data_IF_650661354707
#
_entry.id   IF_650661354707
#
_cell.length_a   1.000
_cell.length_b   1.000
_cell.length_c   1.000
_cell.angle_alpha   90.00
_cell.angle_beta   90.00
_cell.angle_gamma   90.00
#
_symmetry.space_group_name_H-M   'P 1'
#
loop_
_entity.id
_entity.type
_entity.pdbx_description
1 polymer ?
#
# COMPACT_ATOMS: atom_id res chain seq x y z
N UNK A 1 -22.55 7.47 -13.33
CA UNK A 1 -21.22 8.91 -13.16
C UNK A 1 -20.78 8.74 -14.64
N UNK A 2 -20.14 10.11 -15.19
CA UNK A 2 -19.48 10.17 -16.57
C UNK A 2 -17.99 10.19 -15.93
N UNK A 3 -17.21 9.37 -16.28
CA UNK A 3 -15.75 9.54 -15.92
C UNK A 3 -14.75 10.07 -16.96
N UNK A 4 -14.06 10.89 -16.04
CA UNK A 4 -13.05 12.30 -17.18
C UNK A 4 -11.40 11.64 -16.87
N UNK A 5 -11.73 11.06 -18.36
CA UNK A 5 -10.13 10.36 -18.92
C UNK A 5 -9.49 11.38 -18.95
N UNK A 6 -8.04 11.20 -18.85
CA UNK A 6 -6.81 11.83 -19.48
C UNK A 6 -6.92 11.79 -20.76
N UNK A 7 -6.62 13.03 -21.65
CA UNK A 7 -6.04 12.38 -23.42
C UNK A 7 -5.02 11.76 -23.02
N UNK A 8 -4.18 11.37 -24.15
CA UNK A 8 -2.82 10.68 -24.33
C UNK A 8 -1.98 11.56 -23.42
N UNK A 9 -1.57 12.94 -24.05
CA UNK A 9 -0.51 13.57 -23.87
C UNK A 9 -0.80 14.37 -23.23
N UNK A 10 -1.51 14.46 -22.24
CA UNK A 10 -2.03 14.97 -21.14
C UNK A 10 -0.93 14.77 -19.85
N UNK A 11 -0.29 15.84 -19.16
CA UNK A 11 1.14 15.90 -18.42
C UNK A 11 0.03 16.04 -16.93
N UNK A 12 -0.17 15.13 -15.77
CA UNK A 12 -1.15 15.30 -14.93
C UNK A 12 0.12 15.97 -13.95
N UNK A 13 -1.18 17.17 -13.43
CA UNK A 13 -0.16 17.45 -12.42
C UNK A 13 0.65 17.49 -10.97
N UNK A 14 0.20 15.96 -10.57
CA UNK A 14 0.74 16.19 -9.06
C UNK A 14 1.75 14.76 -9.77
N UNK A 15 1.59 13.46 -10.30
CA UNK A 15 2.03 12.82 -10.93
C UNK A 15 3.45 13.12 -12.09
N UNK A 16 3.52 13.88 -12.46
CA UNK A 16 4.19 14.71 -13.37
C UNK A 16 4.32 13.96 -14.91
N UNK A 17 3.42 12.97 -15.23
CA UNK A 17 3.59 12.22 -16.32
C UNK A 17 2.15 11.92 -17.22
N UNK A 18 1.87 11.60 -18.33
CA UNK A 18 1.04 11.50 -19.30
C UNK A 18 0.25 9.82 -19.07
N UNK A 19 -1.07 9.38 -19.92
CA UNK A 19 -1.46 8.36 -20.23
C UNK A 19 0.05 7.32 -21.50
N UNK A 20 0.57 8.48 -22.42
CA UNK A 20 0.91 7.23 -23.14
C UNK A 20 2.27 6.86 -22.98
N UNK A 21 3.12 7.87 -21.62
CA UNK A 21 4.10 7.01 -20.56
C UNK A 21 3.96 5.70 -20.06
N UNK A 22 2.44 5.73 -20.04
CA UNK A 22 2.09 4.15 -19.49
C UNK A 22 2.44 2.93 -20.41
N UNK A 23 2.53 3.16 -21.12
CA UNK A 23 2.51 1.87 -22.63
C UNK A 23 1.47 0.62 -22.30
N UNK A 24 0.81 1.34 -22.19
CA UNK A 24 -0.63 0.03 -21.87
C UNK A 24 -0.88 -0.40 -20.65
N UNK A 25 0.27 -0.09 -19.55
CA UNK A 25 -0.51 -0.55 -18.02
C UNK A 25 -1.60 -0.15 -17.47
N UNK A 26 -2.22 -0.88 -16.66
CA UNK A 26 -3.48 -0.92 -16.15
C UNK A 26 -3.20 -1.39 -14.72
N UNK A 27 -2.18 -1.96 -14.32
CA UNK A 27 -1.85 -2.15 -13.32
C UNK A 27 -0.48 -1.18 -12.64
N UNK A 28 -0.71 -1.19 -11.24
CA UNK A 28 0.42 0.49 -10.68
C UNK A 28 0.33 -0.56 -9.19
N UNK A 29 1.92 -0.66 -8.52
CA UNK A 29 2.55 -0.95 -7.87
C UNK A 29 3.25 0.13 -7.07
N UNK A 30 2.76 -0.05 -5.71
CA UNK A 30 2.28 1.82 -4.96
C UNK A 30 3.22 1.72 -3.20
N UNK A 31 4.65 1.78 -3.76
CA UNK A 31 4.94 1.75 -2.53
C UNK A 31 5.14 3.45 -1.59
N UNK A 32 5.14 3.38 -0.61
CA UNK A 32 5.01 5.31 -0.20
C UNK A 32 6.19 5.83 -0.61
N UNK A 33 7.59 5.06 -0.18
CA UNK A 33 8.66 5.79 -0.55
C UNK A 33 9.56 5.87 -1.94
N UNK A 34 9.53 7.10 -2.31
CA UNK A 34 10.08 7.42 -3.55
C UNK A 34 11.21 6.38 -4.01
N UNK A 35 12.42 6.48 -3.20
CA UNK A 35 13.56 5.62 -2.97
C UNK A 35 13.71 4.66 -3.24
N UNK A 36 12.03 3.82 -2.93
CA UNK A 36 11.92 2.17 -3.04
C UNK A 36 11.41 1.78 -4.44
N UNK A 37 11.46 2.90 -5.61
CA UNK A 37 10.36 2.75 -6.60
C UNK A 37 11.70 2.11 -7.90
N UNK A 38 12.55 2.71 -7.58
CA UNK A 38 13.52 1.77 -8.85
C UNK A 38 14.12 0.72 -8.51
N UNK A 39 14.47 0.46 -7.81
CA UNK A 39 15.00 -0.91 -6.78
C UNK A 39 13.41 -1.39 -7.29
N UNK A 40 12.49 -1.63 -6.81
CA UNK A 40 11.02 -2.83 -6.72
C UNK A 40 11.01 -2.81 -8.04
N UNK A 41 11.16 -1.78 -9.43
CA UNK A 41 10.65 -1.85 -10.97
C UNK A 41 11.82 -2.98 -11.66
N UNK A 42 13.49 -2.76 -11.14
CA UNK A 42 14.07 -3.36 -11.21
C UNK A 42 14.16 -4.78 -11.12
N UNK A 43 13.66 -5.09 -9.71
CA UNK A 43 13.34 -6.32 -9.34
C UNK A 43 12.13 -7.27 -9.73
N UNK A 44 10.72 -6.36 -9.48
CA UNK A 44 9.46 -6.82 -9.77
C UNK A 44 9.57 -7.64 -11.61
N UNK A 45 10.14 -7.02 -12.79
CA UNK A 45 10.20 -7.31 -13.66
C UNK A 45 11.30 -6.78 -15.01
N UNK A 46 11.07 -6.84 -16.00
CA UNK A 46 11.59 -6.90 -17.05
C UNK A 46 11.88 -5.52 -17.65
N UNK A 47 13.08 -5.21 -18.02
CA UNK A 47 12.85 -3.74 -19.08
C UNK A 47 12.45 -2.83 -18.35
N UNK A 48 13.08 -2.22 -17.08
CA UNK A 48 12.75 -0.90 -16.03
C UNK A 48 13.10 0.16 -16.82
N UNK A 49 12.00 1.11 -16.62
CA UNK A 49 12.29 2.65 -16.98
C UNK A 49 11.60 3.25 -16.28
N UNK A 50 12.68 4.29 -16.37
CA UNK A 50 12.24 5.79 -15.71
C UNK A 50 10.85 6.73 -16.38
N UNK A 51 10.50 6.99 -15.77
CA UNK A 51 9.37 8.08 -16.27
C UNK A 51 9.45 9.80 -16.07
N UNK A 52 9.03 9.22 -14.74
CA UNK A 52 8.72 10.93 -14.00
C UNK A 52 9.57 10.78 -12.52
N UNK A 53 9.59 11.93 -12.36
CA UNK A 53 9.72 12.20 -10.66
C UNK A 53 9.26 13.36 -10.55
N UNK A 54 8.25 13.98 -9.89
CA UNK A 54 7.65 15.19 -9.18
C UNK A 54 7.06 14.86 -7.81
N UNK A 55 7.27 16.08 -7.04
CA UNK A 55 7.00 15.77 -5.65
C UNK A 55 7.49 14.76 -5.35
N UNK A 56 6.34 14.46 -4.31
CA UNK A 56 6.67 12.78 -3.58
C UNK A 56 6.59 11.83 -4.51
N UNK A 57 5.95 11.63 -6.10
CA UNK A 57 5.41 10.70 -6.89
C UNK A 57 7.05 10.26 -7.20
N UNK A 58 7.89 9.63 -7.52
CA UNK A 58 8.47 8.95 -8.62
C UNK A 58 8.17 7.86 -9.22
N UNK A 59 8.29 7.71 -10.09
CA UNK A 59 7.23 6.45 -11.23
C UNK A 59 8.62 5.81 -12.30
N UNK A 60 8.34 4.61 -12.28
CA UNK A 60 9.20 3.79 -13.40
C UNK A 60 8.05 2.92 -13.88
N UNK A 61 8.42 2.33 -15.18
CA UNK A 61 7.47 1.25 -15.84
C UNK A 61 8.66 0.12 -15.70
N UNK A 62 8.04 -1.42 -15.37
CA UNK A 62 8.32 -2.52 -15.93
C UNK A 62 7.39 -3.75 -16.38
N UNK A 63 8.01 -4.74 -16.93
CA UNK A 63 7.39 -5.41 -17.28
C UNK A 63 6.92 -7.09 -16.62
N UNK A 64 5.97 -7.36 -16.10
CA UNK A 64 5.94 -8.41 -15.57
C UNK A 64 4.87 -9.56 -16.71
N UNK A 65 5.27 -10.80 -16.27
CA UNK A 65 4.68 -12.03 -17.04
C UNK A 65 4.26 -11.04 -18.99
N UNK A 66 5.15 -10.08 -19.50
CA UNK A 66 4.40 -9.64 -20.61
C UNK A 66 4.19 -8.21 -20.59
N UNK A 67 3.59 -8.30 -19.17
CA UNK A 67 2.53 -6.65 -19.34
C UNK A 67 3.51 -6.02 -19.10
N UNK A 68 3.36 -4.41 -19.36
CA UNK A 68 3.46 -3.06 -18.92
C UNK A 68 3.12 -3.11 -17.24
N UNK A 69 3.70 -2.29 -16.29
CA UNK A 69 3.30 -2.27 -14.84
C UNK A 69 4.00 -1.19 -14.56
N UNK A 70 2.98 -0.03 -13.78
CA UNK A 70 3.49 0.98 -13.70
C UNK A 70 4.46 0.79 -12.15
N UNK A 71 4.87 1.35 -11.21
CA UNK A 71 5.50 1.56 -10.14
C UNK A 71 6.01 2.71 -9.85
N UNK A 72 5.17 3.75 -8.68
CA UNK A 72 4.90 4.73 -8.16
C UNK A 72 4.81 4.84 -7.01
N UNK A 73 5.91 5.96 -6.53
CA UNK A 73 5.41 6.02 -4.95
C UNK A 73 4.53 6.69 -4.71
N UNK A 74 3.76 6.92 -3.29
CA UNK A 74 2.33 7.44 -2.89
C UNK A 74 2.78 8.80 -2.06
N UNK A 75 3.85 8.59 -1.53
CA UNK A 75 4.28 9.47 -0.39
C UNK A 75 3.72 8.67 0.96
N UNK A 76 3.99 9.45 1.88
CA UNK A 76 2.88 8.89 3.14
C UNK A 76 1.74 9.19 3.51
N UNK A 77 1.33 8.73 4.16
CA UNK A 77 -0.45 8.98 4.37
C UNK A 77 -1.70 9.18 3.40
N UNK A 78 -2.84 9.18 3.90
CA UNK A 78 -3.83 9.42 3.14
C UNK A 78 -4.02 10.42 1.66
N UNK A 79 -3.76 11.95 1.99
CA UNK A 79 -3.83 12.68 1.13
C UNK A 79 -3.32 12.44 0.06
N UNK A 80 -1.58 12.19 0.12
CA UNK A 80 -1.05 12.04 -1.00
C UNK A 80 -1.83 10.79 -1.82
N UNK A 81 -1.68 9.63 -0.70
CA UNK A 81 -2.01 8.36 -1.63
C UNK A 81 -3.63 8.72 -2.76
N UNK A 82 -4.83 9.38 -2.54
CA UNK A 82 -5.73 10.10 -2.47
C UNK A 82 -5.36 10.50 -3.78
N UNK A 83 -5.02 11.85 -4.18
CA UNK A 83 -3.92 12.44 -5.18
C UNK A 83 -3.64 11.39 -6.08
N UNK A 84 -2.78 10.64 -5.58
CA UNK A 84 -1.87 9.86 -6.55
C UNK A 84 -3.15 8.87 -7.42
N UNK A 85 -4.23 8.23 -6.60
CA UNK A 85 -5.13 7.30 -7.13
C UNK A 85 -6.32 7.83 -8.04
N UNK A 86 -6.40 9.65 -7.80
CA UNK A 86 -7.35 10.29 -8.43
C UNK A 86 -6.83 10.49 -10.05
N UNK A 87 -5.52 10.82 -10.32
CA UNK A 87 -4.82 10.95 -11.47
C UNK A 87 -4.27 9.60 -12.24
N UNK A 88 -4.13 8.58 -11.70
CA UNK A 88 -3.87 7.36 -12.01
C UNK A 88 -5.12 6.58 -12.48
N UNK A 89 -6.67 6.85 -11.69
CA UNK A 89 -7.22 6.19 -12.62
C UNK A 89 -7.44 7.03 -14.04
N UNK A 90 -7.51 8.82 -14.08
CA UNK A 90 -7.98 9.52 -15.12
C UNK A 90 -6.81 8.72 -16.32
N UNK A 91 -5.73 8.04 -15.79
CA UNK A 91 -4.96 7.72 -16.99
C UNK A 91 -5.32 6.29 -17.49
N UNK A 92 -6.36 5.47 -16.79
CA UNK A 92 -7.19 4.42 -17.07
C UNK A 92 -6.45 3.02 -16.06
N UNK A 93 -5.43 3.34 -15.07
CA UNK A 93 -5.06 2.46 -14.30
C UNK A 93 -6.45 1.78 -13.26
N UNK A 94 -6.55 0.75 -13.59
CA UNK A 94 -8.29 -0.37 -13.14
C UNK A 94 -7.63 -1.10 -11.72
N UNK A 95 -6.40 -1.01 -11.56
CA UNK A 95 -6.02 -2.02 -10.37
C UNK A 95 -4.56 -1.79 -9.45
N UNK A 96 -4.23 -1.97 -8.60
CA UNK A 96 -3.43 -0.98 -7.57
C UNK A 96 -3.09 -2.44 -6.37
N UNK A 97 -1.87 -2.70 -6.09
CA UNK A 97 -0.89 -2.98 -5.35
C UNK A 97 -0.14 -2.71 -4.33
N UNK A 98 -0.73 -2.22 -3.33
CA UNK A 98 0.19 -1.22 -2.25
C UNK A 98 1.40 -2.24 -1.62
N UNK A 99 2.44 -1.66 -1.26
CA UNK A 99 3.67 -2.27 -0.83
C UNK A 99 4.39 -1.73 -0.22
N UNK A 100 4.09 -1.59 1.28
CA UNK A 100 3.81 -0.86 2.50
C UNK A 100 5.22 -1.70 3.48
N UNK A 101 5.45 -1.27 4.54
CA UNK A 101 6.21 -1.86 5.62
C UNK A 101 5.13 -1.40 7.05
N UNK A 102 5.19 -2.35 8.15
CA UNK A 102 4.48 -2.03 9.11
C UNK A 102 5.04 -2.66 10.26
N UNK A 103 4.23 -2.07 11.29
CA UNK A 103 4.22 -3.08 12.69
C UNK A 103 3.15 -3.66 13.32
N UNK A 104 3.58 -4.97 13.35
CA UNK A 104 2.81 -5.74 13.74
C UNK A 104 2.40 -5.73 15.44
N UNK A 105 1.35 -5.73 15.46
CA UNK A 105 0.56 -5.75 16.92
C UNK A 105 0.42 -6.99 17.63
N UNK A 106 0.89 -7.90 16.78
CA UNK A 106 0.37 -9.75 17.53
C UNK A 106 1.58 -9.95 17.43
N UNK A 107 1.25 -10.95 18.86
CA UNK A 107 2.82 -11.92 19.28
C UNK A 107 3.20 -12.81 18.31
N UNK A 108 2.36 -13.64 17.56
CA UNK A 108 2.22 -14.99 16.59
C UNK A 108 2.80 -14.34 15.43
N UNK A 109 3.01 -12.56 14.99
CA UNK A 109 3.46 -12.29 13.66
C UNK A 109 4.99 -12.00 14.13
N UNK A 110 5.93 -12.36 13.10
CA UNK A 110 7.43 -11.73 13.48
C UNK A 110 7.44 -11.21 12.72
N UNK A 111 8.86 -10.01 12.45
CA UNK A 111 9.57 -9.26 11.58
C UNK A 111 10.23 -10.57 10.41
N UNK A 112 10.23 -9.70 9.26
CA UNK A 112 10.62 -10.44 7.53
C UNK A 112 9.56 -10.97 7.34
N UNK A 113 8.24 -11.36 8.11
CA UNK A 113 6.99 -12.06 7.80
C UNK A 113 6.43 -10.67 6.71
N UNK A 114 4.88 -11.21 6.48
CA UNK A 114 4.40 -10.09 5.57
C UNK A 114 2.81 -10.45 6.03
N UNK A 115 1.98 -9.47 5.80
CA UNK A 115 1.13 -9.28 6.20
C UNK A 115 0.06 -8.64 4.69
N UNK A 116 -1.21 -9.31 4.68
CA UNK A 116 -1.72 -8.91 3.42
C UNK A 116 -3.17 -8.29 4.02
N UNK A 117 -3.46 -7.48 3.26
CA UNK A 117 -4.66 -6.45 4.59
C UNK A 117 -5.30 -6.53 3.40
N UNK A 118 -7.04 -7.01 4.41
CA UNK A 118 -8.06 -7.51 3.54
C UNK A 118 -8.88 -6.77 3.74
N UNK A 119 -9.31 -5.46 5.10
CA UNK A 119 -9.59 -4.43 5.57
C UNK A 119 -8.98 -3.92 6.44
N UNK A 120 -9.48 -2.62 6.79
CA UNK A 120 -8.18 -1.67 7.36
C UNK A 120 -9.37 -0.26 8.48
N UNK A 121 -9.43 -0.42 9.68
CA UNK A 121 -9.95 0.49 10.61
C UNK A 121 -9.70 2.01 9.99
N UNK A 122 -10.33 2.81 9.99
CA UNK A 122 -10.06 4.07 9.68
C UNK A 122 -10.20 4.67 10.26
N UNK A 123 -8.74 5.11 10.97
CA UNK A 123 -8.30 6.33 11.71
C UNK A 123 -8.30 7.48 10.76
N UNK A 124 -8.38 7.09 9.87
CA UNK A 124 -7.65 8.60 8.85
C UNK A 124 -8.83 9.59 8.73
N UNK A 125 -8.52 11.04 8.26
CA UNK A 125 -9.42 11.89 7.99
C UNK A 125 -9.74 11.60 6.33
N UNK A 126 -8.85 11.92 5.73
CA UNK A 126 -8.85 11.32 3.83
C UNK A 126 -10.29 10.96 3.34
N UNK A 127 -10.54 9.32 3.96
CA UNK A 127 -11.28 8.35 3.65
C UNK A 127 -12.46 8.62 3.50
N UNK A 128 -12.93 9.67 4.82
CA UNK A 128 -13.98 10.08 5.19
C UNK A 128 -14.33 11.25 3.83
N UNK A 129 -13.40 11.68 3.38
CA UNK A 129 -14.02 12.35 1.45
C UNK A 129 -13.97 11.46 0.94
N UNK A 130 -14.37 10.50 0.65
CA UNK A 130 -14.45 9.67 -0.06
C UNK A 130 -15.85 9.06 0.26
N UNK A 131 -16.22 8.53 1.34
CA UNK A 131 -17.59 8.01 1.33
C UNK A 131 -17.92 8.23 3.34
N UNK A 132 -18.69 7.70 3.78
CA UNK A 132 -19.39 7.99 5.19
C UNK A 132 -18.89 7.23 6.01
N UNK A 133 -18.92 7.38 7.41
CA UNK A 133 -17.66 6.74 8.38
C UNK A 133 -18.41 5.18 8.71
N UNK A 134 -19.74 5.26 8.03
CA UNK A 134 -20.18 3.61 8.01
C UNK A 134 -19.33 3.26 6.81
N UNK A 135 -19.24 3.49 6.00
CA UNK A 135 -18.94 2.48 4.56
C UNK A 135 -17.18 1.62 5.01
N UNK A 136 -17.02 0.65 5.19
CA UNK A 136 -16.12 0.21 5.23
C UNK A 136 -14.86 0.34 4.55
N UNK A 137 -13.72 0.05 4.75
CA UNK A 137 -12.44 0.09 4.06
C UNK A 137 -12.24 -1.19 3.72
N UNK A 138 -12.11 -2.01 2.11
CA UNK A 138 -12.03 -3.25 2.29
C UNK A 138 -11.35 -3.42 1.26
N UNK A 139 -10.04 -4.35 0.76
CA UNK A 139 -9.59 -4.51 -0.41
C UNK A 139 -10.52 -5.58 -0.99
N UNK A 140 -10.01 -5.32 -2.46
CA UNK A 140 -11.06 -6.20 -3.48
C UNK A 140 -10.80 -7.53 -3.27
N UNK A 141 -11.56 -8.14 -3.30
CA UNK A 141 -11.46 -9.85 -3.17
C UNK A 141 -10.69 -10.46 -4.19
N UNK A 142 -10.82 -9.61 -5.68
CA UNK A 142 -9.78 -10.48 -6.68
C UNK A 142 -8.42 -10.00 -6.30
N UNK A 143 -8.06 -8.88 -5.96
CA UNK A 143 -6.64 -8.02 -5.66
C UNK A 143 -6.02 -9.40 -4.19
N UNK A 144 -6.83 -9.36 -3.37
CA UNK A 144 -6.44 -10.13 -1.75
C UNK A 144 -6.10 -11.64 -2.41
N UNK A 145 -7.21 -11.68 -3.54
CA UNK A 145 -6.86 -13.72 -3.80
C UNK A 145 -6.00 -13.90 -4.39
N UNK A 146 -5.42 -13.17 -5.02
CA UNK A 146 -4.48 -13.23 -6.24
C UNK A 146 -2.50 -12.83 -5.64
N UNK A 147 -2.72 -11.81 -4.50
CA UNK A 147 -1.92 -12.35 -3.59
C UNK A 147 -1.92 -12.94 -2.58
N UNK A 148 -3.03 -13.59 -2.24
CA UNK A 148 -2.79 -14.94 -0.98
C UNK A 148 -2.53 -16.55 -1.91
N UNK A 149 -2.72 -16.35 -2.88
CA UNK A 149 -2.43 -17.26 -4.24
C UNK A 149 -1.14 -17.31 -4.81
N UNK A 150 -0.80 -15.71 -4.45
CA UNK A 150 1.16 -15.76 -4.89
C UNK A 150 1.83 -16.19 -3.83
N UNK A 151 1.70 -15.71 -2.42
CA UNK A 151 2.34 -16.20 -0.79
C UNK A 151 2.72 -17.33 -0.77
N UNK A 152 0.80 -18.27 -1.14
CA UNK A 152 1.62 -19.66 -1.11
C UNK A 152 1.85 -20.68 -1.80
N UNK A 153 2.01 -19.79 -3.35
CA UNK A 153 3.39 -20.47 -4.29
C UNK A 153 4.32 -19.90 -4.28
N UNK A 154 5.16 -18.77 -3.48
CA UNK A 154 6.28 -18.95 -3.67
C UNK A 154 7.03 -19.48 -1.84
N UNK A 155 5.93 -19.94 -1.23
CA UNK A 155 6.17 -20.57 0.36
C UNK A 155 6.51 -18.80 1.35
N UNK A 156 5.93 -17.65 1.00
CA UNK A 156 6.40 -17.08 1.25
C UNK A 156 5.34 -17.22 3.32
N UNK A 157 6.19 -16.56 3.91
CA UNK A 157 5.08 -16.90 5.55
C UNK A 157 4.80 -15.61 5.85
N UNK A 158 3.28 -15.61 5.70
CA UNK A 158 2.13 -14.65 5.12
C UNK A 158 1.05 -14.53 6.47
N UNK A 159 0.29 -13.62 6.41
CA UNK A 159 -1.39 -13.66 7.40
C UNK A 159 -1.80 -12.25 6.77
N UNK A 160 -3.56 -13.08 6.67
CA UNK A 160 -3.99 -12.25 6.07
C UNK A 160 -5.24 -11.45 6.90
N UNK A 161 -5.41 -10.05 7.13
CA UNK A 161 -6.36 -9.51 8.18
C UNK A 161 -6.68 -8.34 8.24
N UNK A 162 -6.61 -7.86 9.40
CA UNK A 162 -7.64 -6.24 8.97
C UNK A 162 -6.29 -5.48 9.54
N UNK A 163 -5.93 -4.22 9.20
CA UNK A 163 -4.46 -2.85 9.14
C UNK A 163 -5.77 -2.37 10.45
N UNK A 164 -4.84 -1.36 11.16
CA UNK A 164 -5.12 -0.39 11.75
C UNK A 164 -4.65 0.75 10.93
N UNK A 165 -5.38 1.94 9.77
CA UNK A 165 -4.57 3.17 9.47
C UNK A 165 -4.96 4.10 10.22
N UNK A 166 -3.89 4.84 10.14
CA UNK A 166 -3.87 6.40 10.98
C UNK A 166 -2.99 7.47 9.98
N UNK A 167 -3.58 8.43 10.89
CA UNK A 167 -2.95 9.72 9.70
C UNK A 167 -1.87 10.14 10.50
N UNK A 168 -1.44 9.94 11.82
CA UNK A 168 -0.22 10.41 12.68
C UNK A 168 0.73 9.03 13.03
N UNK A 169 1.82 9.06 12.88
CA UNK A 169 2.62 8.13 13.13
C UNK A 169 2.92 7.68 14.54
N UNK A 170 2.97 8.99 15.55
CA UNK A 170 3.27 8.85 16.80
C UNK A 170 1.52 8.47 17.53
N UNK A 171 0.73 9.86 17.55
CA UNK A 171 -0.19 9.82 18.69
C UNK A 171 -1.33 8.71 18.07
N UNK A 172 -1.96 8.47 16.85
CA UNK A 172 -2.75 8.11 16.36
C UNK A 172 -2.62 6.34 15.92
N UNK A 173 -1.19 5.64 16.42
CA UNK A 173 -0.44 4.51 16.65
C UNK A 173 -0.54 4.53 18.43
N UNK A 174 -1.06 4.96 18.75
CA UNK A 174 -0.27 4.75 20.88
C UNK A 174 1.44 4.71 21.13
N UNK A 175 2.34 5.53 20.32
CA UNK A 175 3.49 5.49 20.60
C UNK A 175 3.55 6.68 21.59
N UNK A 176 4.40 6.57 22.43
CA UNK A 176 4.90 7.16 23.82
C UNK A 176 6.42 7.73 23.75
N UNK A 177 6.98 7.04 22.65
CA UNK A 177 8.26 8.04 22.29
C UNK A 177 8.37 8.86 21.32
N UNK A 178 7.57 9.50 21.41
CA UNK A 178 7.10 11.16 20.72
C UNK A 178 7.91 12.10 21.03
N UNK A 179 7.99 13.21 20.61
CA UNK A 179 8.37 14.42 21.32
C UNK A 179 8.35 15.14 22.77
N UNK A 180 7.12 14.24 22.78
CA UNK A 180 6.18 15.08 24.03
C UNK A 180 6.06 14.24 25.34
N UNK A 181 6.12 12.64 24.63
CA UNK A 181 5.41 11.65 25.53
C UNK A 181 4.09 11.31 25.53
N UNK A 182 3.47 12.56 24.98
CA UNK A 182 1.53 12.50 25.72
C UNK A 182 0.93 12.10 24.17
N UNK A 183 0.46 10.91 24.27
CA UNK A 183 -0.57 10.15 23.57
C UNK A 183 -2.33 10.93 23.87
N UNK A 184 -3.27 11.62 23.43
CA UNK A 184 -4.10 12.24 23.58
C UNK A 184 -5.25 10.66 24.26
N UNK A 185 -5.96 11.64 25.08
CA UNK A 185 -6.90 10.70 26.00
C UNK A 185 -7.62 9.13 24.92
N UNK A 186 -8.28 9.59 23.93
CA UNK A 186 -9.05 8.81 22.87
C UNK A 186 -8.35 7.85 21.90
N UNK A 187 -6.55 8.03 22.26
CA UNK A 187 -5.71 6.96 21.67
C UNK A 187 -4.85 5.98 22.76
N UNK A 188 -5.44 6.35 23.85
CA UNK A 188 -5.05 5.79 25.04
C UNK A 188 -5.42 4.18 25.26
N UNK A 189 -4.70 2.68 25.01
CA UNK A 189 -5.73 1.75 25.47
C UNK A 189 -5.97 1.44 24.12
N UNK A 190 -6.00 2.21 23.08
CA UNK A 190 -6.35 1.54 21.59
C UNK A 190 -5.78 0.49 21.03
N UNK A 191 -3.87 0.04 21.15
CA UNK A 191 -3.32 -0.58 20.49
C UNK A 191 -3.51 -1.62 20.92
N UNK A 192 -4.27 -1.96 22.36
CA UNK A 192 -4.90 -3.27 23.54
C UNK A 192 -6.21 -3.64 22.58
N UNK A 193 -7.01 -2.76 22.00
CA UNK A 193 -8.25 -2.99 21.85
C UNK A 193 -8.13 -3.28 20.47
N UNK A 194 -7.19 -3.11 19.34
CA UNK A 194 -7.66 -3.45 18.12
C UNK A 194 -7.07 -4.48 17.89
N UNK A 195 -5.50 -5.33 19.23
CA UNK A 195 -5.43 -6.72 19.78
C UNK A 195 -6.45 -7.71 19.22
N UNK A 196 -7.42 -6.68 20.59
CA UNK A 196 -8.66 -8.47 21.09
C UNK A 196 -9.33 -8.12 19.89
N UNK A 197 -9.44 -7.05 19.51
CA UNK A 197 -10.39 -7.25 17.76
C UNK A 197 -9.96 -8.38 16.54
N UNK A 198 -8.40 -8.69 16.75
CA UNK A 198 -7.96 -9.29 15.70
C UNK A 198 -7.23 -8.39 14.64
N UNK A 199 -6.81 -7.20 14.96
CA UNK A 199 -6.54 -5.95 13.83
C UNK A 199 -4.72 -6.66 14.00
N UNK A 200 -4.00 -6.94 12.83
CA UNK A 200 -2.77 -7.54 12.82
C UNK A 200 -1.68 -6.59 12.89
N UNK A 201 -2.03 -5.07 12.56
CA UNK A 201 -0.66 -4.35 12.06
C UNK A 201 -1.25 -2.54 12.14
N UNK A 202 -0.29 -1.64 12.64
CA UNK A 202 -0.66 -0.55 12.18
C UNK A 202 0.23 -0.16 10.59
N UNK A 203 -0.12 0.78 9.88
CA UNK A 203 0.41 1.60 8.84
C UNK A 203 -0.65 2.99 8.84
N UNK A 204 -0.31 3.38 7.62
CA UNK A 204 -0.99 4.68 7.62
C UNK A 204 -2.09 5.32 6.15
N UNK A 205 -2.17 4.15 5.54
CA UNK A 205 -2.47 4.22 4.08
C UNK A 205 -3.68 3.63 3.53
N UNK A 206 -3.86 2.14 4.06
CA UNK A 206 -4.77 1.60 3.56
C UNK A 206 -6.42 1.78 3.75
N UNK A 207 -6.62 2.04 4.41
CA UNK A 207 -8.07 3.11 4.78
C UNK A 207 -8.27 3.87 3.57
N UNK A 208 -7.71 4.82 3.04
CA UNK A 208 -8.01 5.79 2.43
C UNK A 208 -7.23 5.13 1.23
N UNK A 209 -6.41 4.26 0.65
CA UNK A 209 -6.48 3.82 -0.57
C UNK A 209 -7.61 2.36 -0.85
N UNK A 210 -8.17 1.83 0.07
CA UNK A 210 -9.73 1.21 -0.49
C UNK A 210 -10.75 1.94 -0.40
N UNK A 211 -10.86 3.13 0.30
CA UNK A 211 -11.89 3.35 0.00
C UNK A 211 -12.11 4.73 -1.12
N UNK A 212 -11.14 5.38 -1.10
CA UNK A 212 -10.67 5.78 -2.79
C UNK A 212 -11.09 5.04 -3.71
N UNK A 213 -10.40 3.78 -3.97
CA UNK A 213 -10.24 3.16 -5.23
C UNK A 213 -11.87 2.59 -5.04
N UNK A 214 -12.30 2.24 -3.87
CA UNK A 214 -14.18 1.79 -4.09
C UNK A 214 -14.34 3.28 -4.49
N UNK A 215 -14.46 4.15 -4.35
CA UNK A 215 -15.02 5.27 -5.24
C UNK A 215 -14.82 5.72 -6.39
N UNK A 216 -13.86 4.98 -6.60
CA UNK A 216 -13.11 5.30 -8.25
C UNK A 216 -13.35 3.99 -8.82
N UNK A 217 -13.79 2.93 -8.45
CA UNK A 217 -14.07 1.86 -9.24
C UNK A 217 -12.77 1.50 -9.52
N UNK A 218 -11.41 1.42 -8.99
CA UNK A 218 -10.61 0.74 -8.98
C UNK A 218 -10.22 -0.31 -8.11
N UNK A 219 -9.68 -1.62 -8.37
CA UNK A 219 -9.49 -2.56 -7.66
C UNK A 219 -8.25 -2.71 -6.91
N UNK A 220 -7.84 -2.77 -5.69
CA UNK A 220 -7.01 -2.75 -4.95
C UNK A 220 -6.80 -3.46 -3.90
N UNK A 221 -5.38 -4.16 -3.96
CA UNK A 221 -4.91 -4.56 -2.59
C UNK A 221 -3.81 -4.08 -2.14
N UNK A 222 -3.56 -4.57 -0.41
CA UNK A 222 -2.25 -4.19 -0.03
C UNK A 222 -0.94 -5.40 0.68
N UNK A 223 0.18 -5.27 0.82
CA UNK A 223 0.98 -6.49 1.08
C UNK A 223 1.75 -5.54 2.11
N UNK A 224 1.80 -5.91 3.30
CA UNK A 224 3.21 -5.10 4.21
C UNK A 224 4.26 -5.40 4.68
N UNK A 225 5.26 -5.60 4.43
CA UNK A 225 6.70 -6.81 4.99
C UNK A 225 6.46 -5.90 6.50
N UNK A 226 6.67 -6.72 7.78
CA UNK A 226 6.57 -6.27 8.96
C UNK A 226 8.21 -6.44 9.45
N UNK A 227 8.23 -5.21 10.08
CA UNK A 227 9.23 -4.59 10.07
C UNK A 227 9.38 -3.73 11.45
N UNK A 228 8.69 -4.29 12.36
CA UNK A 228 9.01 -4.01 13.61
C UNK A 228 7.71 -4.37 14.65
N UNK A 229 7.88 -4.96 15.74
CA UNK A 229 6.92 -5.56 16.81
C UNK A 229 6.95 -4.94 17.78
N UNK A 230 5.85 -4.26 17.47
CA UNK A 230 5.43 -3.63 18.66
C UNK A 230 4.73 -4.20 20.06
N UNK A 231 4.49 -5.43 20.22
CA UNK A 231 4.48 -6.25 21.06
C UNK A 231 5.92 -6.67 22.09
N UNK A 232 7.17 -5.86 21.33
CA UNK A 232 8.45 -5.95 21.80
C UNK A 232 9.27 -4.88 22.06
N UNK A 233 8.61 -3.42 21.78
CA UNK A 233 8.98 -2.45 21.31
C UNK A 233 8.62 -1.69 20.29
N UNK A 234 9.53 -0.34 19.80
CA UNK A 234 9.16 0.33 19.08
C UNK A 234 10.48 0.04 17.94
N UNK A 235 11.11 -0.26 17.94
CA UNK A 235 12.57 -0.25 17.38
C UNK A 235 12.31 -1.28 15.34
N UNK A 236 12.91 -0.75 14.80
CA UNK A 236 12.71 -1.26 13.69
C UNK A 236 13.63 -2.13 13.48
N UNK A 237 13.53 -3.20 12.85
CA UNK A 237 14.34 -4.60 12.85
C UNK A 237 15.56 -4.23 12.08
N UNK A 238 16.53 -5.21 12.72
CA UNK A 238 18.00 -5.13 11.48
C UNK A 238 17.67 -5.32 10.21
N UNK A 239 18.33 -4.83 9.65
CA UNK A 239 18.65 -5.02 7.87
C UNK A 239 18.14 -5.84 7.02
N UNK A 240 18.93 -7.13 7.89
CA UNK A 240 18.53 -8.95 7.25
C UNK A 240 17.02 -9.28 7.40
N UNK A 241 16.49 -8.85 8.51
CA UNK A 241 14.91 -9.05 8.58
C UNK A 241 13.50 -8.18 7.65
N UNK A 242 14.36 -7.00 7.23
CA UNK A 242 14.00 -6.02 6.75
C UNK A 242 14.00 -6.01 4.95
N UNK A 243 15.06 -6.67 4.54
CA UNK A 243 15.17 -7.54 3.52
C UNK A 243 14.71 -8.83 3.00
N UNK A 244 14.61 -9.45 3.90
CA UNK A 244 13.98 -10.29 3.62
C UNK A 244 11.95 -10.08 3.66
N UNK A 245 11.51 -9.60 4.37
CA UNK A 245 10.46 -9.41 4.27
C UNK A 245 10.17 -8.35 2.55
N UNK A 246 11.07 -7.39 2.43
CA UNK A 246 11.28 -7.14 1.05
C UNK A 246 10.89 -8.00 -0.32
N UNK A 247 11.51 -9.26 0.00
CA UNK A 247 11.93 -10.21 -0.80
C UNK A 247 10.83 -11.41 -1.10
N UNK A 248 10.26 -11.41 0.18
CA UNK A 248 8.69 -12.05 -0.46
C UNK A 248 7.61 -10.51 -0.33
N UNK A 249 7.60 -9.76 -0.45
CA UNK A 249 6.63 -9.27 -1.32
C UNK A 249 7.12 -8.66 -2.31
N UNK A 250 8.09 -9.11 -2.97
CA UNK A 250 8.49 -8.90 -4.66
C UNK A 250 8.05 -10.24 -5.15
N UNK A 251 8.14 -11.54 -4.37
CA UNK A 251 7.63 -12.74 -4.80
C UNK A 251 6.42 -12.41 -5.00
N UNK A 252 5.50 -12.40 -4.25
CA UNK A 252 3.82 -12.17 -4.13
C UNK A 252 3.68 -10.93 -5.26
N UNK A 253 3.99 -10.19 -4.96
CA UNK A 253 3.22 -9.05 -6.04
C UNK A 253 3.49 -9.07 -7.73
N UNK A 254 5.03 -9.71 -7.80
CA UNK A 254 5.15 -10.66 -9.23
C UNK A 254 4.04 -11.10 -9.16
N UNK A 255 3.44 -12.49 -8.35
CA UNK A 255 2.79 -14.18 -8.66
C UNK A 255 1.51 -13.22 -8.57
N UNK A 256 1.21 -12.28 -7.88
CA UNK A 256 -0.14 -11.41 -8.09
C UNK A 256 -0.38 -10.84 -9.42
N UNK A 257 0.46 -10.30 -10.04
CA UNK A 257 0.77 -9.38 -11.17
C UNK A 257 0.43 -10.39 -12.52
N UNK A 258 1.41 -11.51 -11.89
CA UNK A 258 0.99 -12.33 -13.44
C UNK A 258 -0.37 -13.54 -13.14
N UNK A 259 -1.41 -13.43 -12.69
CA UNK A 259 -2.80 -14.07 -12.07
C UNK A 259 -3.80 -12.83 -12.70
N UNK A 260 -3.37 -11.88 -12.55
CA UNK A 260 -4.34 -10.47 -12.66
C UNK A 260 -4.49 -10.03 -13.99
N UNK A 261 -3.43 -10.98 -14.85
CA UNK A 261 -2.80 -10.21 -16.55
C UNK A 261 -3.56 -10.91 -17.11
N UNK A 262 -4.06 -12.34 -16.82
CA UNK A 262 -4.79 -13.33 -17.44
C UNK A 262 -6.64 -12.75 -17.29
#
# INVERSE_FOLDING_TARGET
>A
MEKHFASENEVLYHVGFSKAQLQGANIAILPGDPGRVEPLARQLGAKPSFIACHREYTSWLTHIAGQAVLVCSTGMGGPSVAICLEELARMGISHVIRVGTTGTIQEKINPGEVIINKASVRLDGTSHHYAPASFPAVASFTVTGALIEAAKACNAPYHVGIAVSSDTFWPGQERYDSFTGYVPLHFQGTMEEWQRLGALNYEMETSALFVTCQALGIKAGAVCGVVAKRTEGEAIVPKELYDQALQYQIAIVRGAVARLSR
#
